data_IF_241962659414
#
_entry.id   IF_241962659414
#
_cell.length_a   1.000
_cell.length_b   1.000
_cell.length_c   1.000
_cell.angle_alpha   90.00
_cell.angle_beta   90.00
_cell.angle_gamma   90.00
#
_symmetry.space_group_name_H-M   'P 1'
#
loop_
_entity.id
_entity.type
_entity.pdbx_description
1 polymer ?
#
# COMPACT_ATOMS: atom_id res chain seq x y z
N UNK A 1 4.48 3.35 -7.54
CA UNK A 1 3.00 4.88 -7.81
C UNK A 1 2.50 5.22 -8.84
N UNK A 2 1.72 4.02 -9.11
CA UNK A 2 -0.01 4.89 -10.30
C UNK A 2 -0.76 3.49 -9.49
N UNK A 3 -2.03 4.25 -9.58
CA UNK A 3 -3.37 3.40 -9.27
C UNK A 3 -3.75 3.11 -7.94
N UNK A 4 -3.74 3.98 -6.74
CA UNK A 4 -4.42 3.49 -5.25
C UNK A 4 -5.43 4.87 -4.62
N UNK A 5 -5.91 5.51 -5.66
CA UNK A 5 -6.58 6.35 -5.12
C UNK A 5 -7.86 6.34 -6.02
N UNK A 6 -8.64 5.56 -6.34
CA UNK A 6 -10.02 5.23 -7.22
C UNK A 6 -11.06 4.28 -6.35
N UNK A 7 -11.03 4.46 -4.97
CA UNK A 7 -12.07 3.18 -4.73
C UNK A 7 -12.47 3.45 -2.80
N UNK A 8 -13.22 4.78 -2.83
CA UNK A 8 -13.47 5.43 -1.95
C UNK A 8 -14.48 6.42 -1.66
N UNK A 9 -15.91 6.14 -2.29
CA UNK A 9 -17.13 7.25 -2.20
C UNK A 9 -17.86 6.01 -1.05
N UNK A 10 -17.78 6.61 0.06
CA UNK A 10 -18.85 6.75 0.99
C UNK A 10 -20.22 6.46 0.66
N UNK A 11 -21.05 5.76 0.56
CA UNK A 11 -22.41 5.77 1.19
C UNK A 11 -22.88 4.83 1.86
N UNK A 12 -24.01 4.78 2.79
CA UNK A 12 -23.57 4.02 4.00
C UNK A 12 -24.92 2.78 3.77
N UNK A 13 -24.07 1.83 4.72
CA UNK A 13 -25.15 0.57 4.84
C UNK A 13 -26.05 0.50 5.42
N UNK A 14 -27.30 0.22 4.70
CA UNK A 14 -28.36 0.23 4.97
C UNK A 14 -28.99 -0.77 4.44
N UNK A 15 -29.22 -2.00 5.10
CA UNK A 15 -30.38 -3.11 5.06
C UNK A 15 -29.64 -4.88 4.62
N UNK A 16 -28.96 -5.26 5.58
CA UNK A 16 -29.11 -6.75 4.86
C UNK A 16 -30.09 -7.40 6.02
N UNK A 17 -30.65 -7.24 6.06
CA UNK A 17 -31.80 -8.12 6.96
C UNK A 17 -32.61 -8.99 5.86
N UNK A 18 -32.71 -10.15 5.68
CA UNK A 18 -33.36 -10.60 4.43
C UNK A 18 -32.27 -11.30 3.34
N UNK A 19 -31.37 -12.42 3.58
CA UNK A 19 -31.37 -13.97 2.84
C UNK A 19 -30.46 -14.71 3.51
N UNK A 20 -31.29 -15.60 4.69
CA UNK A 20 -31.43 -16.66 5.18
C UNK A 20 -32.11 -17.77 4.92
N UNK A 21 -32.64 -17.82 3.81
CA UNK A 21 -34.03 -18.48 3.44
C UNK A 21 -33.14 -18.75 1.59
N UNK A 22 -33.36 -19.92 1.12
CA UNK A 22 -33.18 -20.44 -0.35
C UNK A 22 -31.80 -20.63 -0.59
N UNK A 23 -31.06 -21.54 0.08
CA UNK A 23 -30.10 -22.47 -0.61
C UNK A 23 -30.08 -23.87 0.81
N UNK A 24 -30.95 -24.69 0.54
CA UNK A 24 -30.48 -25.61 1.18
C UNK A 24 -31.78 -27.00 -0.26
N UNK A 25 -30.79 -27.38 -1.18
CA UNK A 25 -30.75 -28.60 -1.83
C UNK A 25 -29.41 -28.84 -2.20
N UNK A 26 -28.24 -28.66 -1.90
CA UNK A 26 -27.56 -28.86 -3.19
C UNK A 26 -26.32 -30.56 -2.64
N UNK A 27 -26.55 -31.22 -1.28
CA UNK A 27 -26.21 -32.09 -0.63
C UNK A 27 -26.86 -33.61 -0.89
N UNK A 28 -27.67 -32.97 -1.91
CA UNK A 28 -28.32 -35.10 -2.47
C UNK A 28 -28.31 -34.87 -4.13
N UNK A 29 -27.54 -34.49 -4.67
CA UNK A 29 -27.18 -34.77 -5.97
C UNK A 29 -25.60 -35.32 -6.15
N UNK A 30 -25.16 -34.93 -5.25
CA UNK A 30 -23.42 -35.84 -5.43
C UNK A 30 -23.11 -37.23 -5.34
N UNK A 31 -24.00 -37.89 -4.04
CA UNK A 31 -24.33 -39.32 -4.14
C UNK A 31 -25.12 -39.97 -5.42
N UNK A 32 -25.54 -39.33 -6.34
CA UNK A 32 -26.05 -40.46 -7.59
C UNK A 32 -25.31 -40.47 -8.27
N UNK A 33 -24.42 -39.12 -9.10
CA UNK A 33 -23.59 -39.67 -9.87
C UNK A 33 -22.13 -40.13 -10.22
N UNK A 34 -21.42 -40.50 -9.06
CA UNK A 34 -20.11 -40.64 -8.42
C UNK A 34 -20.75 -42.58 -8.66
N UNK A 35 -21.98 -43.11 -8.67
CA UNK A 35 -21.89 -44.96 -9.22
C UNK A 35 -22.06 -45.20 -10.85
N UNK A 36 -21.73 -44.20 -11.18
CA UNK A 36 -22.04 -44.58 -13.07
C UNK A 36 -20.89 -44.49 -14.13
N UNK A 37 -19.67 -44.41 -13.79
CA UNK A 37 -18.93 -44.11 -14.54
C UNK A 37 -17.37 -44.69 -14.59
N UNK A 38 -17.84 -46.18 -13.93
CA UNK A 38 -16.48 -46.72 -13.81
C UNK A 38 -16.46 -47.81 -14.76
N UNK A 39 -17.70 -48.01 -15.82
CA UNK A 39 -17.84 -48.84 -16.67
C UNK A 39 -17.95 -48.60 -17.87
N UNK A 40 -17.33 -47.56 -18.52
CA UNK A 40 -17.38 -48.24 -20.08
C UNK A 40 -16.48 -47.22 -20.75
N UNK A 41 -15.69 -48.37 -22.00
CA UNK A 41 -14.78 -47.80 -22.75
C UNK A 41 -13.70 -47.27 -22.33
N UNK A 42 -12.54 -47.93 -22.39
CA UNK A 42 -11.00 -47.72 -23.12
C UNK A 42 -11.34 -47.88 -24.39
N UNK A 43 -10.98 -47.31 -25.09
CA UNK A 43 -11.30 -47.00 -26.57
C UNK A 43 -11.92 -45.42 -27.12
N UNK A 44 -10.94 -44.90 -26.73
CA UNK A 44 -11.19 -43.64 -27.59
C UNK A 44 -9.83 -42.44 -27.22
N UNK A 45 -8.73 -43.15 -27.67
CA UNK A 45 -7.20 -42.64 -27.63
C UNK A 45 -7.15 -42.23 -29.16
N UNK A 46 -6.24 -41.26 -29.08
CA UNK A 46 -5.40 -40.53 -30.20
C UNK A 46 -6.37 -39.97 -31.70
N UNK A 47 -7.42 -39.07 -31.70
CA UNK A 47 -7.66 -38.48 -32.43
C UNK A 47 -8.42 -36.77 -31.92
N UNK A 48 -7.77 -36.00 -31.83
CA UNK A 48 -8.16 -34.86 -31.00
C UNK A 48 -7.25 -33.98 -30.71
N UNK A 49 -5.60 -34.13 -31.64
CA UNK A 49 -4.67 -33.48 -31.03
C UNK A 49 -3.89 -32.61 -32.42
N UNK A 50 -4.81 -32.30 -32.96
CA UNK A 50 -4.36 -31.31 -34.72
C UNK A 50 -5.16 -30.93 -34.97
N UNK A 51 -5.76 -29.66 -35.27
CA UNK A 51 -7.06 -29.03 -35.81
C UNK A 51 -7.52 -27.97 -34.91
N UNK A 52 -6.52 -27.19 -34.36
CA UNK A 52 -6.84 -25.78 -34.12
C UNK A 52 -5.63 -24.87 -33.81
N UNK A 53 -5.04 -24.56 -35.11
CA UNK A 53 -3.93 -23.75 -34.88
C UNK A 53 -4.67 -23.04 -36.27
N UNK A 54 -4.43 -21.39 -36.86
CA UNK A 54 -4.62 -20.68 -37.45
C UNK A 54 -5.69 -19.89 -38.08
N UNK A 55 -6.53 -19.63 -37.05
CA UNK A 55 -7.67 -18.08 -37.31
C UNK A 55 -7.59 -17.72 -35.54
N UNK A 56 -7.05 -16.66 -35.98
CA UNK A 56 -6.71 -15.88 -34.55
C UNK A 56 -5.53 -14.70 -34.96
N UNK A 57 -4.69 -15.01 -35.57
CA UNK A 57 -3.73 -13.79 -36.07
C UNK A 57 -4.33 -12.74 -37.05
N UNK A 58 -5.36 -11.38 -37.04
CA UNK A 58 -6.48 -11.02 -37.84
C UNK A 58 -7.09 -9.85 -37.44
N UNK A 59 -6.70 -9.24 -36.68
CA UNK A 59 -7.75 -8.16 -35.83
C UNK A 59 -6.92 -6.88 -35.49
N UNK A 60 -6.38 -5.81 -35.71
CA UNK A 60 -5.63 -4.66 -35.42
C UNK A 60 -6.41 -4.04 -34.49
N UNK A 61 -5.20 -4.21 -33.08
CA UNK A 61 -5.24 -2.52 -32.62
C UNK A 61 -6.16 -1.56 -33.53
N UNK A 62 -6.54 -1.06 -32.22
CA UNK A 62 -7.60 -0.03 -32.26
C UNK A 62 -8.02 0.45 -30.73
N UNK A 63 -6.53 0.02 -29.83
CA UNK A 63 -6.59 0.71 -28.38
C UNK A 63 -7.17 2.29 -28.37
N UNK A 64 -7.78 2.69 -28.12
CA UNK A 64 -7.89 3.82 -27.79
C UNK A 64 -6.54 4.36 -27.10
N UNK A 65 -5.48 5.61 -28.47
CA UNK A 65 -4.94 5.94 -27.22
C UNK A 65 -5.52 7.40 -26.59
N UNK A 66 -5.41 6.99 -25.67
CA UNK A 66 -5.56 7.58 -24.16
C UNK A 66 -4.34 8.50 -24.36
N UNK A 67 -4.27 9.51 -25.06
CA UNK A 67 -3.17 10.48 -24.55
C UNK A 67 -3.14 10.68 -22.96
N UNK A 68 -2.66 10.25 -22.67
CA UNK A 68 -2.14 10.62 -20.88
C UNK A 68 -1.60 11.73 -21.50
N UNK A 69 -1.71 12.93 -21.35
CA UNK A 69 -1.11 14.18 -21.06
C UNK A 69 -0.54 14.06 -20.12
N UNK A 70 1.10 13.61 -20.44
CA UNK A 70 2.50 13.63 -19.60
C UNK A 70 2.56 14.84 -19.18
N UNK A 71 2.37 14.72 -17.42
CA UNK A 71 2.39 15.71 -16.89
C UNK A 71 4.26 15.49 -16.62
N UNK A 72 4.01 16.72 -17.10
CA UNK A 72 5.69 17.63 -16.85
C UNK A 72 6.66 16.55 -15.72
N UNK A 73 7.08 15.81 -15.45
CA UNK A 73 7.89 15.18 -14.38
C UNK A 73 8.92 15.89 -14.62
N UNK A 74 9.65 17.25 -14.05
CA UNK A 74 9.96 18.29 -13.90
C UNK A 74 11.52 17.27 -13.64
N UNK A 75 12.20 17.08 -14.75
CA UNK A 75 13.59 16.32 -13.67
C UNK A 75 14.14 17.23 -13.12
N UNK A 76 14.01 17.08 -12.24
CA UNK A 76 15.01 17.60 -10.56
C UNK A 76 16.61 16.63 -11.06
N UNK A 77 17.39 17.21 -11.46
CA UNK A 77 18.92 17.13 -11.79
C UNK A 77 19.34 16.61 -10.00
N UNK A 78 19.30 15.05 -10.20
CA UNK A 78 20.22 14.26 -9.67
C UNK A 78 20.61 13.86 -8.30
N UNK A 79 20.13 14.63 -7.43
CA UNK A 79 20.48 14.86 -6.05
C UNK A 79 19.30 14.13 -5.07
N UNK A 80 19.39 12.82 -5.10
CA UNK A 80 18.85 12.55 -3.73
C UNK A 80 18.72 12.97 -2.59
N UNK A 81 17.95 13.77 -1.94
CA UNK A 81 17.89 14.30 -0.52
C UNK A 81 18.01 13.20 0.66
N UNK A 82 18.60 13.22 1.30
CA UNK A 82 19.12 12.07 2.54
C UNK A 82 17.29 12.01 3.26
N UNK A 83 16.36 13.25 2.91
CA UNK A 83 15.05 13.60 3.71
C UNK A 83 14.56 12.05 2.82
N UNK A 84 14.16 12.43 1.10
CA UNK A 84 13.95 11.89 0.58
C UNK A 84 14.01 10.63 0.18
N UNK A 85 15.29 9.92 -0.02
CA UNK A 85 16.03 8.66 -0.05
C UNK A 85 15.36 7.66 1.23
N UNK A 86 15.26 8.49 2.69
CA UNK A 86 14.66 8.30 3.66
C UNK A 86 12.80 7.39 3.52
N UNK A 87 12.68 8.72 3.52
CA UNK A 87 11.09 8.80 3.26
C UNK A 87 10.47 7.36 2.00
N UNK A 88 11.26 7.30 0.99
CA UNK A 88 11.65 5.83 0.15
C UNK A 88 11.92 4.77 0.59
N UNK A 89 12.37 4.65 1.15
CA UNK A 89 12.78 3.25 1.94
C UNK A 89 11.55 3.13 3.35
N UNK A 90 10.99 3.89 3.85
CA UNK A 90 9.45 3.91 4.71
C UNK A 90 8.58 3.42 3.77
N UNK A 91 8.26 4.46 2.72
CA UNK A 91 7.69 3.86 1.30
C UNK A 91 7.50 1.93 0.87
N UNK A 92 9.05 2.13 0.78
CA UNK A 92 9.24 0.39 0.41
C UNK A 92 8.94 -0.44 1.60
N UNK A 93 8.64 -0.21 2.84
CA UNK A 93 8.81 -0.98 4.16
C UNK A 93 7.16 -1.01 4.20
N UNK A 94 6.70 -0.41 3.39
CA UNK A 94 5.35 -0.24 3.97
C UNK A 94 4.40 -0.91 2.85
N UNK A 95 4.90 -1.08 1.48
CA UNK A 95 4.62 -1.95 0.42
C UNK A 95 4.87 -3.29 0.88
N UNK A 96 6.25 -3.48 1.41
CA UNK A 96 6.31 -5.03 1.78
C UNK A 96 5.50 -5.15 2.69
N UNK A 97 5.11 -4.64 3.87
CA UNK A 97 3.85 -5.13 4.73
C UNK A 97 2.85 -5.39 4.47
N UNK A 98 2.03 -4.46 3.14
CA UNK A 98 1.10 -5.01 2.61
C UNK A 98 0.70 -5.84 1.70
N UNK A 99 1.92 -5.92 0.66
CA UNK A 99 2.63 -7.53 0.29
C UNK A 99 2.64 -8.84 0.97
N UNK A 100 3.16 -8.66 2.15
CA UNK A 100 3.08 -9.88 3.18
C UNK A 100 1.77 -10.23 3.96
N UNK A 101 0.91 -9.06 4.24
CA UNK A 101 -0.29 -9.29 4.83
C UNK A 101 -1.14 -9.87 3.72
N UNK A 102 -1.42 -9.73 2.37
CA UNK A 102 -1.91 -10.45 0.95
C UNK A 102 -1.09 -11.49 0.83
N UNK A 103 -0.13 -12.15 1.26
CA UNK A 103 0.52 -13.35 0.78
C UNK A 103 0.41 -13.95 2.33
N UNK A 104 -0.22 -13.75 3.06
CA UNK A 104 -0.35 -14.59 4.39
C UNK A 104 1.24 -14.42 4.95
N UNK A 105 1.95 -14.02 4.46
CA UNK A 105 3.51 -14.12 5.19
C UNK A 105 3.76 -13.19 6.69
N UNK A 106 2.99 -13.34 7.32
CA UNK A 106 3.11 -12.96 8.74
C UNK A 106 4.01 -12.79 9.78
N UNK A 107 5.31 -13.84 8.99
CA UNK A 107 6.62 -13.94 9.56
C UNK A 107 7.28 -12.27 9.01
N UNK A 108 7.11 -12.29 8.04
CA UNK A 108 7.82 -11.03 6.82
C UNK A 108 6.95 -10.35 7.11
N UNK A 109 6.04 -10.08 7.14
CA UNK A 109 5.32 -8.91 7.84
C UNK A 109 5.74 -8.02 8.85
N UNK A 110 5.81 -9.09 10.27
CA UNK A 110 6.59 -8.93 11.62
C UNK A 110 7.72 -8.14 11.32
N UNK A 111 8.90 -8.35 10.20
CA UNK A 111 10.19 -7.80 10.33
C UNK A 111 10.19 -6.62 9.07
N UNK A 112 9.11 -6.55 8.36
CA UNK A 112 9.23 -5.34 7.40
C UNK A 112 8.46 -4.33 8.86
N UNK A 113 7.83 -4.55 9.46
CA UNK A 113 7.46 -3.54 10.24
C UNK A 113 8.12 -2.92 11.65
N UNK A 114 8.82 -4.26 12.00
CA UNK A 114 10.16 -4.38 12.87
C UNK A 114 11.49 -3.17 11.85
N UNK A 115 11.06 -2.81 10.72
CA UNK A 115 12.26 -2.07 9.82
C UNK A 115 12.06 -0.71 10.24
N UNK A 116 10.33 -0.72 9.58
CA UNK A 116 9.66 1.19 9.98
C UNK A 116 10.05 1.55 11.66
N UNK A 117 9.50 0.68 12.53
CA UNK A 117 10.20 1.31 13.58
C UNK A 117 11.63 1.45 13.65
N UNK A 118 12.49 1.23 12.90
CA UNK A 118 13.57 1.70 13.03
C UNK A 118 13.90 2.89 12.40
N UNK A 119 13.65 3.12 10.90
CA UNK A 119 13.39 4.26 10.27
C UNK A 119 13.00 5.17 10.66
N UNK A 120 12.16 5.07 11.55
CA UNK A 120 11.50 5.86 12.35
C UNK A 120 11.57 7.15 13.40
N UNK A 121 12.86 6.39 13.69
CA UNK A 121 13.79 7.28 14.82
C UNK A 121 15.12 8.09 13.96
N UNK A 122 15.22 7.53 12.79
CA UNK A 122 16.42 8.96 11.46
C UNK A 122 15.32 9.47 11.11
N UNK A 123 13.91 10.22 10.93
CA UNK A 123 13.60 10.99 10.57
C UNK A 123 13.69 12.26 11.01
N UNK A 124 13.59 11.96 12.46
CA UNK A 124 13.95 13.83 13.43
C UNK A 124 15.54 13.82 12.89
N UNK A 125 16.66 12.99 13.13
CA UNK A 125 17.88 13.07 12.72
C UNK A 125 18.29 13.56 10.73
N UNK A 126 17.68 13.05 10.27
CA UNK A 126 17.48 13.41 8.72
C UNK A 126 16.89 14.64 8.38
N UNK A 127 15.62 14.94 8.98
CA UNK A 127 14.63 16.34 8.96
C UNK A 127 15.42 17.33 9.37
N UNK A 128 16.17 17.59 10.47
CA UNK A 128 16.92 18.16 11.55
C UNK A 128 18.18 18.76 11.85
N UNK A 129 19.07 18.35 10.60
CA UNK A 129 20.60 18.05 11.20
C UNK A 129 20.79 19.40 11.28
N UNK A 130 22.32 19.88 12.22
CA UNK A 130 22.42 20.25 13.35
C UNK A 130 23.03 22.06 12.91
N UNK A 131 22.45 22.39 11.30
CA UNK A 131 22.07 23.73 11.07
C UNK A 131 20.86 23.99 10.66
N UNK A 132 20.20 24.74 10.48
CA UNK A 132 18.78 24.80 9.91
C UNK A 132 19.46 25.76 8.23
N UNK A 133 20.62 26.49 8.81
CA UNK A 133 21.08 27.34 7.52
C UNK A 133 21.39 26.68 6.52
N UNK A 134 22.05 25.72 6.22
CA UNK A 134 22.96 24.45 5.45
C UNK A 134 21.90 23.03 5.09
N UNK A 135 20.24 23.60 5.77
CA UNK A 135 19.66 22.25 5.42
C UNK A 135 18.61 22.73 4.59
N UNK A 136 18.52 21.72 2.81
CA UNK A 136 17.83 22.31 1.80
C UNK A 136 16.52 22.42 2.21
N UNK A 137 15.73 21.75 3.39
CA UNK A 137 14.39 21.32 3.63
C UNK A 137 13.70 22.86 4.09
N UNK A 138 14.58 23.09 5.16
CA UNK A 138 14.06 24.32 5.28
C UNK A 138 13.85 25.60 4.50
N UNK A 139 14.60 25.96 3.09
CA UNK A 139 14.67 26.38 1.98
C UNK A 139 13.16 26.19 1.28
N UNK A 140 12.98 24.66 0.98
CA UNK A 140 11.61 24.23 0.18
C UNK A 140 10.47 24.45 1.07
N UNK A 141 10.51 24.64 2.15
CA UNK A 141 9.43 24.67 3.48
C UNK A 141 9.03 26.28 3.71
N UNK A 142 9.95 27.03 3.24
CA UNK A 142 10.03 28.42 3.09
C UNK A 142 9.83 29.00 4.97
N UNK A 143 10.66 28.18 5.64
CA UNK A 143 10.82 28.58 6.96
C UNK A 143 12.12 29.16 7.29
N UNK A 144 12.37 29.79 7.76
CA UNK A 144 13.14 31.20 8.33
C UNK A 144 13.99 30.28 9.14
N UNK A 145 15.19 30.11 8.78
CA UNK A 145 16.53 29.33 9.47
C UNK A 145 17.03 29.99 10.80
N UNK A 146 16.63 31.56 10.89
CA UNK A 146 16.55 31.91 12.19
C UNK A 146 15.22 32.07 13.13
N UNK A 147 14.54 31.63 12.96
CA UNK A 147 12.94 31.02 13.76
C UNK A 147 13.28 30.03 14.47
N UNK A 148 13.87 30.49 15.47
CA UNK A 148 14.39 28.94 16.37
C UNK A 148 12.59 28.37 17.07
N UNK A 149 11.61 29.43 17.43
CA UNK A 149 10.66 28.81 17.84
C UNK A 149 9.93 28.29 16.90
N UNK A 150 9.57 28.11 15.80
CA UNK A 150 8.68 28.14 14.88
C UNK A 150 9.94 26.30 14.13
N UNK A 151 11.13 26.57 14.31
CA UNK A 151 12.00 25.52 14.20
C UNK A 151 12.08 24.41 15.21
N UNK A 152 11.77 24.53 16.50
CA UNK A 152 11.92 23.73 18.26
C UNK A 152 10.18 23.07 17.70
N UNK A 153 9.28 24.11 17.49
CA UNK A 153 7.39 23.80 17.50
C UNK A 153 7.58 22.60 16.71
N UNK A 154 7.82 22.69 15.40
CA UNK A 154 8.13 22.03 13.81
C UNK A 154 8.88 20.46 14.40
N UNK A 155 9.98 20.26 14.92
CA UNK A 155 11.08 19.21 15.39
C UNK A 155 9.85 18.10 16.78
N UNK A 156 9.69 19.10 17.50
CA UNK A 156 8.07 18.65 18.81
C UNK A 156 6.88 18.36 17.54
N UNK A 157 6.21 18.53 16.90
CA UNK A 157 5.10 17.72 16.07
C UNK A 157 5.62 16.64 15.12
N UNK A 158 7.20 16.88 14.36
CA UNK A 158 7.53 15.76 13.90
C UNK A 158 7.79 14.54 15.18
N UNK A 159 8.19 14.72 15.97
CA UNK A 159 8.71 13.92 17.14
C UNK A 159 7.66 12.94 17.59
N UNK A 160 6.56 14.05 17.85
CA UNK A 160 4.96 13.08 18.21
C UNK A 160 4.71 12.25 17.33
N UNK A 161 4.56 12.20 15.28
CA UNK A 161 4.29 11.38 14.70
C UNK A 161 5.05 10.02 14.54
N UNK A 162 6.38 10.74 14.93
CA UNK A 162 7.03 9.82 15.01
C UNK A 162 6.73 8.26 16.14
N UNK A 163 7.09 8.72 17.12
CA UNK A 163 6.14 7.91 18.38
C UNK A 163 5.16 7.24 17.84
N UNK A 164 4.19 7.88 17.05
CA UNK A 164 3.16 7.31 17.01
C UNK A 164 3.38 5.86 15.65
N UNK A 165 4.09 6.48 14.47
CA UNK A 165 4.82 5.43 13.64
C UNK A 165 4.90 4.35 14.20
N UNK A 166 6.14 4.65 15.47
CA UNK A 166 7.18 3.20 15.56
C UNK A 166 5.81 2.73 16.89
N UNK A 167 4.70 3.10 17.56
CA UNK A 167 3.76 2.36 18.31
C UNK A 167 3.11 1.54 17.42
N UNK A 168 2.50 2.19 16.32
CA UNK A 168 1.74 1.55 15.23
C UNK A 168 2.51 0.36 14.57
N UNK A 169 3.56 0.14 14.40
CA UNK A 169 4.33 -0.88 13.52
C UNK A 169 4.62 -1.98 14.57
N UNK A 170 4.85 -1.27 15.94
CA UNK A 170 4.59 -2.26 17.01
C UNK A 170 3.33 -3.23 16.89
N UNK A 171 2.23 -2.50 16.55
CA UNK A 171 1.31 -2.87 17.02
C UNK A 171 0.83 -3.85 15.76
N UNK A 172 1.50 -3.62 14.38
CA UNK A 172 1.16 -4.61 13.12
C UNK A 172 2.05 -5.92 13.57
N UNK A 173 2.83 -5.40 14.37
CA UNK A 173 4.03 -6.28 14.47
C UNK A 173 3.46 -7.47 15.35
N UNK A 174 2.89 -7.44 16.05
CA UNK A 174 2.03 -7.63 17.35
C UNK A 174 0.76 -8.85 16.75
N UNK A 175 0.20 -8.20 15.93
CA UNK A 175 -1.34 -8.66 15.16
C UNK A 175 -0.08 -9.99 14.39
N UNK A 176 0.40 -9.89 13.64
CA UNK A 176 1.11 -10.57 12.91
C UNK A 176 2.19 -11.57 13.47
N UNK A 177 1.89 -11.41 14.74
CA UNK A 177 2.69 -12.51 15.38
C UNK A 177 1.60 -13.48 16.09
N UNK A 178 0.06 -13.52 16.08
CA UNK A 178 -0.78 -13.92 15.68
C UNK A 178 -1.80 -14.47 14.75
N UNK A 179 -0.78 -14.42 14.10
CA UNK A 179 -1.47 -14.29 12.50
C UNK A 179 -2.73 -14.75 12.26
N UNK A 180 -3.01 -13.41 12.69
CA UNK A 180 -4.56 -12.67 12.19
C UNK A 180 -4.44 -11.78 11.01
N UNK A 181 -4.61 -12.19 9.94
CA UNK A 181 -4.60 -11.58 8.78
C UNK A 181 -5.66 -10.31 9.32
N UNK A 182 -6.76 -10.21 9.77
CA UNK A 182 -8.00 -8.76 9.55
C UNK A 182 -7.38 -8.16 10.61
N UNK A 183 -6.93 -8.48 11.60
CA UNK A 183 -6.19 -7.77 12.69
C UNK A 183 -4.88 -6.98 12.54
N UNK A 184 -4.15 -7.55 11.37
CA UNK A 184 -3.00 -7.11 10.94
C UNK A 184 -3.35 -6.13 10.31
N UNK A 185 -4.13 -6.59 8.91
CA UNK A 185 -4.21 -5.69 7.65
C UNK A 185 -5.18 -4.21 8.50
N UNK A 186 -5.95 -4.23 9.54
CA UNK A 186 -6.79 -3.39 10.31
C UNK A 186 -5.74 -2.02 11.13
N UNK A 187 -4.83 -3.20 12.16
CA UNK A 187 -3.73 -2.23 12.41
C UNK A 187 -3.13 -1.52 11.35
N UNK A 188 -2.20 -2.47 10.14
CA UNK A 188 -1.64 -1.66 8.98
C UNK A 188 -2.57 -0.04 8.23
N UNK A 189 -3.84 -0.60 7.84
CA UNK A 189 -4.11 0.68 7.15
C UNK A 189 -4.63 2.21 8.70
N UNK A 190 -4.90 1.39 9.89
CA UNK A 190 -4.61 2.38 10.85
C UNK A 190 -3.58 3.27 11.24
N UNK A 191 -2.50 2.97 11.03
CA UNK A 191 -1.08 3.08 10.87
C UNK A 191 -1.16 4.50 10.00
N UNK A 192 -1.50 4.18 8.37
CA UNK A 192 -1.30 4.79 7.37
C UNK A 192 -2.54 6.46 7.54
N UNK A 193 -3.14 5.91 8.27
CA UNK A 193 -4.53 6.67 8.03
C UNK A 193 -4.07 7.79 9.50
N UNK A 194 -3.63 7.41 10.42
CA UNK A 194 -3.28 8.29 11.85
C UNK A 194 -2.00 8.90 11.12
N UNK A 195 -1.07 8.47 11.09
CA UNK A 195 0.23 9.10 11.13
C UNK A 195 0.62 9.54 9.55
N UNK A 196 0.82 8.47 8.68
CA UNK A 196 1.31 9.00 7.36
C UNK A 196 0.58 10.10 6.57
N UNK A 197 -1.17 10.07 6.94
CA UNK A 197 -1.87 10.87 6.22
C UNK A 197 -1.83 12.14 6.71
N UNK A 198 -1.86 12.19 8.45
CA UNK A 198 -2.00 12.99 9.17
C UNK A 198 -0.72 14.35 9.07
N UNK A 199 0.24 13.61 9.28
CA UNK A 199 2.00 14.24 9.30
C UNK A 199 1.87 14.67 7.54
N UNK A 200 1.29 13.85 6.55
CA UNK A 200 1.66 14.67 5.67
C UNK A 200 1.05 15.92 5.10
N UNK A 201 -0.62 15.90 5.53
CA UNK A 201 -1.55 16.91 5.52
C UNK A 201 -1.20 17.97 6.49
N UNK A 202 -0.55 17.86 7.91
CA UNK A 202 -0.26 19.28 8.81
C UNK A 202 1.04 19.58 8.22
N UNK A 203 1.66 19.00 7.89
CA UNK A 203 3.34 19.26 8.22
C UNK A 203 3.72 18.99 6.84
N UNK A 204 3.71 18.58 5.48
CA UNK A 204 4.46 18.52 4.18
C UNK A 204 3.47 19.43 3.36
N UNK A 205 2.18 18.89 3.38
CA UNK A 205 1.23 20.02 2.83
C UNK A 205 0.84 21.25 2.70
N UNK A 206 0.77 21.53 4.30
CA UNK A 206 0.45 22.63 4.39
C UNK A 206 2.05 23.81 4.86
N UNK A 207 2.76 23.18 4.78
CA UNK A 207 4.57 23.73 4.66
C UNK A 207 5.23 23.79 3.67
N UNK A 208 5.05 22.85 2.81
CA UNK A 208 5.35 23.16 1.53
C UNK A 208 4.22 23.06 0.42
N UNK A 209 4.78 24.59 -0.01
CA UNK A 209 3.67 24.90 -1.57
C UNK A 209 4.12 23.67 -2.43
N UNK A 210 3.00 23.07 -3.37
CA UNK A 210 2.86 22.20 -3.95
C UNK A 210 3.66 22.37 -5.15
N UNK A 211 4.13 23.77 -5.73
CA UNK A 211 5.14 23.76 -6.51
C UNK A 211 6.42 23.42 -5.64
N UNK A 212 7.07 23.30 -4.84
CA UNK A 212 8.33 22.61 -4.48
C UNK A 212 8.23 21.83 -3.38
N UNK A 213 6.80 20.58 -3.90
CA UNK A 213 7.08 19.02 -3.38
C UNK A 213 7.80 18.23 -4.21
#
# INVERSE_FOLDING_TARGET
MRNFIRYFTIEPCAKIVYIWRIISPVYYFLSFLERRYTLKRKGFLTIGLLGMSLIGLGISINAPVVSLAEEEVASHEGVIEPTRALMNEIANHMENILDGILAGNFKYVAQEAGAVVNQSYKINETFFQVDPKENPWYKRAKIDPNDSKKITKLKEDFDAYLKDIASSALEIQKAAKSNDEGATLKSFTSMIEKTCFECHKNLRDKQIPIENR
#
